data_IF_617384905335
#
_entry.id   IF_617384905335
#
_cell.length_a   1.000
_cell.length_b   1.000
_cell.length_c   1.000
_cell.angle_alpha   90.00
_cell.angle_beta   90.00
_cell.angle_gamma   90.00
#
_symmetry.space_group_name_H-M   'P 1'
#
loop_
_entity.id
_entity.type
_entity.pdbx_description
1 polymer ?
#
# COMPACT_ATOMS: atom_id res chain seq x y z
N UNK A 1 -12.05 14.65 16.95
CA UNK A 1 -11.31 14.13 17.82
C UNK A 1 -10.69 13.51 16.00
N UNK A 2 -11.13 13.42 15.10
CA UNK A 2 -10.83 12.64 13.85
C UNK A 2 -9.87 14.07 13.07
N UNK A 3 -9.82 15.36 13.63
CA UNK A 3 -8.84 16.33 12.89
C UNK A 3 -7.40 16.49 13.85
N UNK A 4 -7.51 16.24 15.13
CA UNK A 4 -6.12 16.06 15.77
C UNK A 4 -5.39 14.32 14.86
N UNK A 5 -6.05 13.92 14.52
CA UNK A 5 -5.47 12.64 14.11
C UNK A 5 -4.91 12.78 12.72
N UNK A 6 -5.77 13.63 11.60
CA UNK A 6 -5.17 14.03 10.31
C UNK A 6 -4.23 15.31 10.65
N UNK A 7 -4.11 15.89 11.44
CA UNK A 7 -2.70 16.78 11.55
C UNK A 7 -1.97 16.74 11.96
N UNK A 8 -1.96 15.01 12.85
CA UNK A 8 -0.78 14.02 13.47
C UNK A 8 0.04 13.81 12.39
N UNK A 9 -1.06 12.72 11.11
CA UNK A 9 -0.51 12.04 10.24
C UNK A 9 -0.04 12.82 8.72
N UNK A 10 -0.69 14.00 8.50
CA UNK A 10 -0.06 15.06 7.58
C UNK A 10 1.30 15.99 8.16
N UNK A 11 1.76 16.20 9.22
CA UNK A 11 3.05 16.29 9.97
C UNK A 11 4.02 14.94 10.33
N UNK A 12 3.45 13.95 10.06
CA UNK A 12 4.68 12.54 10.74
C UNK A 12 4.51 11.57 9.78
N UNK A 13 3.77 11.10 9.26
CA UNK A 13 3.53 10.46 8.10
C UNK A 13 3.84 10.24 7.09
N UNK A 14 4.55 8.78 6.74
CA UNK A 14 5.38 8.87 4.93
C UNK A 14 4.55 8.94 4.15
N UNK A 15 5.11 9.34 2.94
CA UNK A 15 4.20 9.91 1.68
C UNK A 15 3.28 8.69 1.57
N UNK A 16 3.11 7.93 2.07
CA UNK A 16 2.16 6.89 1.38
C UNK A 16 0.88 7.47 2.35
N UNK A 17 0.88 7.41 3.53
CA UNK A 17 0.15 8.07 4.88
C UNK A 17 -0.80 9.04 4.44
N UNK A 18 0.34 10.24 3.94
CA UNK A 18 0.00 11.86 3.76
C UNK A 18 -0.69 11.68 2.28
N UNK A 19 0.00 10.82 1.52
CA UNK A 19 -1.10 10.31 -0.20
C UNK A 19 -2.82 9.86 0.51
N UNK A 20 -2.55 9.44 1.09
CA UNK A 20 -3.84 8.40 1.05
C UNK A 20 -4.96 8.98 2.37
N UNK A 21 -4.23 10.07 3.32
CA UNK A 21 -5.34 10.95 3.99
C UNK A 21 -5.83 12.36 3.09
N UNK A 22 -4.70 12.58 2.30
CA UNK A 22 -5.12 13.97 0.97
C UNK A 22 -6.33 13.10 0.69
N UNK A 23 -5.85 11.98 -0.03
CA UNK A 23 -6.67 11.65 -1.46
C UNK A 23 -8.21 11.29 -0.75
N UNK A 24 -8.45 9.95 -0.13
CA UNK A 24 -9.16 9.15 0.54
C UNK A 24 -9.86 9.91 1.55
N UNK A 25 -9.61 10.69 2.29
CA UNK A 25 -10.23 10.75 3.25
C UNK A 25 -10.47 12.77 4.02
N UNK A 26 -9.37 13.52 2.95
CA UNK A 26 -9.87 14.99 2.78
C UNK A 26 -10.41 15.14 1.28
N UNK A 27 -10.05 14.90 0.68
CA UNK A 27 -10.28 14.94 -1.19
C UNK A 27 -10.07 16.35 -1.83
N UNK A 28 -8.48 16.60 -1.27
CA UNK A 28 -7.98 18.02 -1.25
C UNK A 28 -6.43 17.94 -2.45
N UNK A 29 -6.35 16.68 -2.44
CA UNK A 29 -4.82 16.51 -3.06
C UNK A 29 -4.94 17.11 -4.49
N UNK A 30 -4.16 17.45 -5.38
CA UNK A 30 -3.91 18.01 -6.45
C UNK A 30 -2.88 17.17 -7.55
N UNK A 31 -3.50 16.85 -8.60
CA UNK A 31 -2.73 15.47 -9.73
C UNK A 31 -1.05 15.76 -9.32
N UNK A 32 -0.36 16.81 -9.22
CA UNK A 32 0.75 17.52 -9.04
C UNK A 32 1.46 16.77 -7.72
N UNK A 33 0.86 16.95 -6.33
CA UNK A 33 0.82 16.52 -5.32
C UNK A 33 0.75 15.19 -5.24
N UNK A 34 -0.19 14.24 -5.81
CA UNK A 34 -0.65 13.12 -5.69
C UNK A 34 0.72 12.71 -7.14
N UNK A 35 1.12 12.40 -7.79
CA UNK A 35 2.68 12.58 -8.79
C UNK A 35 3.58 12.57 -7.71
N UNK A 36 4.17 13.89 -7.22
CA UNK A 36 5.05 13.65 -6.59
C UNK A 36 5.37 13.05 -4.88
N UNK A 37 3.79 12.56 -4.40
CA UNK A 37 4.11 11.59 -3.20
C UNK A 37 4.26 10.23 -3.80
N UNK A 38 3.60 9.92 -4.98
CA UNK A 38 3.54 8.46 -5.73
C UNK A 38 5.43 8.71 -6.19
N UNK A 39 6.12 9.32 -6.89
CA UNK A 39 7.30 9.26 -6.71
C UNK A 39 8.61 8.95 -5.45
N UNK A 40 8.05 9.32 -4.73
CA UNK A 40 9.17 9.30 -3.51
C UNK A 40 8.85 8.16 -2.85
N UNK A 41 7.59 7.34 -3.28
CA UNK A 41 7.14 5.92 -2.55
C UNK A 41 7.64 5.31 -3.42
N UNK A 42 8.04 5.31 -4.87
CA UNK A 42 8.45 4.51 -5.95
C UNK A 42 9.92 4.39 -5.10
N UNK A 43 10.79 5.04 -4.53
CA UNK A 43 11.93 5.14 -4.36
C UNK A 43 12.21 3.71 -3.00
N UNK A 44 11.36 4.02 -2.00
CA UNK A 44 11.18 2.79 -1.38
C UNK A 44 12.03 1.22 -1.27
N UNK A 45 12.85 1.11 -1.05
CA UNK A 45 13.62 -0.50 -0.74
C UNK A 45 12.86 -1.83 -1.28
N UNK A 46 11.63 -1.43 -0.34
CA UNK A 46 10.44 -2.90 -0.92
C UNK A 46 9.99 -2.17 -1.80
N UNK A 47 9.15 -1.32 -2.30
CA UNK A 47 8.28 -1.22 -3.57
C UNK A 47 9.66 -1.19 -4.67
N UNK A 48 10.62 -0.87 -4.66
CA UNK A 48 11.81 -1.29 -5.86
C UNK A 48 11.68 -2.61 -5.91
N UNK A 49 12.17 -3.56 -4.62
CA UNK A 49 12.29 -4.85 -4.71
C UNK A 49 11.01 -5.56 -5.56
N UNK A 50 10.18 -5.37 -5.27
CA UNK A 50 8.69 -5.71 -5.67
C UNK A 50 8.76 -5.21 -7.59
N UNK A 51 9.15 -4.16 -7.45
CA UNK A 51 9.26 -3.89 -8.90
C UNK A 51 10.24 -4.57 -9.79
N UNK A 52 11.15 -5.18 -9.72
CA UNK A 52 12.25 -6.29 -9.56
C UNK A 52 11.90 -7.47 -9.88
N UNK A 53 10.51 -7.89 -9.57
CA UNK A 53 9.89 -8.92 -9.88
C UNK A 53 9.29 -8.91 -10.31
N UNK A 54 8.57 -7.86 -10.64
CA UNK A 54 7.19 -7.63 -11.86
C UNK A 54 7.75 -8.36 -13.38
N UNK A 55 7.25 -9.01 -13.82
CA UNK A 55 7.67 -9.73 -15.22
C UNK A 55 6.96 -9.24 -16.32
N UNK A 56 7.01 -8.85 -17.78
CA UNK A 56 6.88 -8.31 -18.76
C UNK A 56 5.02 -8.13 -18.29
N UNK A 57 4.82 -9.35 -18.07
CA UNK A 57 2.98 -9.25 -18.19
C UNK A 57 1.77 -8.28 -17.08
N UNK A 58 3.10 -8.13 -16.02
CA UNK A 58 2.47 -7.42 -14.56
C UNK A 58 2.57 -8.29 -13.97
N UNK A 59 2.83 -9.64 -13.74
CA UNK A 59 2.85 -10.84 -12.96
C UNK A 59 3.89 -10.43 -11.87
N UNK A 60 3.70 -10.34 -10.73
CA UNK A 60 4.70 -10.60 -10.06
C UNK A 60 5.44 -11.99 -9.21
N UNK A 61 6.49 -11.97 -9.01
CA UNK A 61 7.12 -12.96 -8.71
C UNK A 61 7.21 -14.42 -9.51
N UNK A 62 7.03 -15.85 -8.85
CA UNK A 62 6.87 -17.11 -9.46
C UNK A 62 5.74 -17.25 -8.94
N UNK A 63 4.74 -17.11 -8.01
CA UNK A 63 3.43 -17.48 -7.34
C UNK A 63 2.57 -16.45 -7.62
N UNK A 64 1.53 -17.33 -6.97
CA UNK A 64 0.69 -16.21 -6.97
C UNK A 64 0.56 -15.74 -4.94
N UNK A 65 0.68 -16.94 -3.88
CA UNK A 65 0.64 -17.62 -2.81
C UNK A 65 1.43 -18.20 -2.25
N UNK A 66 2.15 -17.55 -1.15
CA UNK A 66 2.93 -17.89 -0.08
C UNK A 66 4.22 -18.18 -0.44
N UNK A 67 5.44 -18.35 0.79
CA UNK A 67 6.54 -18.74 -0.28
C UNK A 67 6.89 -20.03 -0.71
N UNK A 68 6.80 -20.31 -2.08
CA UNK A 68 7.50 -21.16 -2.83
C UNK A 68 9.05 -22.08 -2.02
N UNK A 69 9.75 -22.76 -2.06
CA UNK A 69 11.10 -22.67 -1.69
C UNK A 69 12.21 -21.44 -2.26
N UNK A 70 12.18 -21.05 -3.01
CA UNK A 70 12.67 -20.05 -3.68
C UNK A 70 12.10 -18.48 -3.50
N UNK A 71 11.14 -18.12 -3.07
CA UNK A 71 10.38 -17.19 -3.32
C UNK A 71 10.18 -16.36 -1.82
N UNK A 72 10.61 -15.11 -1.45
CA UNK A 72 11.05 -14.16 -0.29
C UNK A 72 9.12 -13.52 -0.10
N UNK A 73 9.20 -13.12 0.82
CA UNK A 73 7.59 -12.03 1.68
C UNK A 73 7.43 -11.53 0.55
N UNK A 74 8.01 -10.88 -0.51
CA UNK A 74 6.85 -10.07 -1.25
C UNK A 74 7.56 -10.66 -2.83
N UNK A 75 7.58 -11.79 -2.84
CA UNK A 75 8.05 -12.64 -4.20
C UNK A 75 6.71 -13.28 -4.56
N UNK A 76 5.57 -13.06 -4.81
CA UNK A 76 4.35 -13.12 -4.39
C UNK A 76 3.28 -12.65 -5.18
N UNK A 77 2.74 -12.97 -6.13
CA UNK A 77 1.14 -11.82 -7.09
C UNK A 77 0.99 -11.30 -5.89
N UNK A 78 0.01 -11.65 -5.32
CA UNK A 78 -1.02 -11.37 -4.09
C UNK A 78 -0.57 -9.97 -3.08
N UNK A 79 1.10 -10.43 -2.64
CA UNK A 79 1.72 -9.95 -1.34
C UNK A 79 2.18 -8.53 -2.18
N UNK A 80 2.40 -9.28 -3.44
CA UNK A 80 3.22 -7.94 -3.90
C UNK A 80 2.19 -6.70 -4.59
N UNK A 81 1.24 -7.29 -5.08
CA UNK A 81 0.07 -6.32 -5.44
C UNK A 81 -0.56 -5.66 -3.83
N UNK A 82 -0.88 -6.27 -2.53
CA UNK A 82 -1.79 -5.63 -1.74
C UNK A 82 -0.46 -4.91 -1.54
N UNK A 83 0.67 -4.85 -1.27
CA UNK A 83 1.30 -4.52 -0.30
C UNK A 83 1.47 -2.58 -1.56
N UNK A 84 1.63 -2.92 -2.94
CA UNK A 84 1.68 -1.69 -3.34
C UNK A 84 0.49 -0.69 -3.39
N UNK A 85 -0.66 -1.41 -3.50
CA UNK A 85 -1.77 -1.07 -3.29
C UNK A 85 -2.12 -0.55 -2.49
N UNK A 86 -1.74 -0.84 -0.96
CA UNK A 86 -1.83 0.21 0.05
C UNK A 86 -0.87 0.88 0.38
N UNK A 87 0.29 1.36 -0.23
CA UNK A 87 0.94 2.35 -0.41
C UNK A 87 0.56 3.35 -1.31
N UNK A 88 -0.43 3.39 -2.39
CA UNK A 88 -1.52 4.40 -3.04
C UNK A 88 -1.06 4.62 -4.42
N UNK A 89 -0.26 3.23 -4.62
CA UNK A 89 0.56 3.31 -6.14
C UNK A 89 -0.43 3.33 -7.11
N UNK A 90 -1.83 3.23 -7.04
CA UNK A 90 -2.67 2.77 -8.19
C UNK A 90 -2.40 4.38 -9.57
N UNK A 91 -2.85 3.41 -10.58
CA UNK A 91 -2.25 4.19 -11.84
C UNK A 91 -0.47 4.75 -12.50
N UNK A 92 0.12 4.03 -11.10
CA UNK A 92 2.00 4.16 -11.36
C UNK A 92 2.26 2.92 -12.52
N UNK A 93 3.52 3.02 -12.98
CA UNK A 93 4.20 2.32 -14.08
C UNK A 93 4.20 0.30 -13.57
N UNK A 94 4.25 0.14 -11.83
CA UNK A 94 4.66 -0.52 -11.31
C UNK A 94 2.90 -1.03 -10.53
N UNK A 95 1.89 -0.51 -10.67
CA UNK A 95 1.00 -1.40 -10.09
C UNK A 95 -0.41 -0.71 -11.38
N UNK A 96 -0.47 -1.49 -12.27
CA UNK A 96 -0.98 -1.76 -13.47
C UNK A 96 -1.21 -3.25 -13.58
N UNK A 97 -2.74 -3.33 -14.59
CA UNK A 97 -2.95 -4.88 -15.06
C UNK A 97 -2.28 -6.04 -15.31
N UNK A 98 -2.09 -7.00 -14.06
CA UNK A 98 -1.90 -8.00 -14.83
C UNK A 98 -2.59 -8.92 -15.59
N UNK A 99 -1.69 -9.54 -16.66
CA UNK A 99 -2.61 -9.84 -17.33
C UNK A 99 -1.91 -11.44 -17.62
N UNK A 100 -2.75 -12.23 -17.13
CA UNK A 100 -2.61 -13.42 -16.83
C UNK A 100 -4.15 -14.19 -17.32
N UNK A 101 -3.89 -15.53 -17.33
CA UNK A 101 -4.75 -16.69 -18.05
C UNK A 101 -4.89 -16.81 -16.22
N UNK A 102 -5.78 -16.48 -15.49
CA UNK A 102 -5.79 -17.51 -13.65
C UNK A 102 -6.88 -18.53 -13.76
N UNK A 103 -6.59 -19.80 -13.39
CA UNK A 103 -7.70 -20.71 -12.79
C UNK A 103 -8.38 -20.57 -11.39
N UNK A 104 -10.08 -20.76 -12.04
CA UNK A 104 -10.77 -20.26 -10.80
C UNK A 104 -10.69 -20.97 -9.52
N UNK A 105 -9.98 -22.02 -9.10
CA UNK A 105 -9.74 -22.35 -8.35
C UNK A 105 -8.39 -21.64 -7.16
N UNK A 106 -7.66 -20.41 -7.67
CA UNK A 106 -6.97 -19.55 -7.30
C UNK A 106 -7.37 -18.83 -6.40
N UNK A 107 -8.72 -18.37 -6.42
CA UNK A 107 -9.54 -17.26 -5.67
C UNK A 107 -10.22 -17.35 -4.90
N UNK A 108 -10.35 -18.87 -4.73
CA UNK A 108 -11.54 -19.21 -3.33
C UNK A 108 -10.44 -19.17 -1.86
N UNK A 109 -11.28 -18.25 -1.43
CA UNK A 109 -11.35 -18.01 0.34
C UNK A 109 -10.17 -16.91 0.56
N UNK A 110 -10.22 -15.43 -0.10
CA UNK A 110 -9.61 -14.33 0.03
C UNK A 110 -10.27 -13.61 1.19
N UNK A 111 -9.06 -13.25 2.45
CA UNK A 111 -9.70 -12.43 3.92
C UNK A 111 -8.74 -10.97 3.22
N UNK A 112 -10.01 -10.40 4.25
CA UNK A 112 -9.06 -8.18 3.60
C UNK A 112 -8.37 -8.35 4.96
N UNK A 113 -7.45 -9.41 5.60
CA UNK A 113 -6.23 -8.46 6.50
C UNK A 113 -5.06 -8.07 5.88
N UNK A 114 -4.75 -6.96 6.45
CA UNK A 114 -4.08 -6.37 5.55
C UNK A 114 -2.71 -6.01 7.17
N UNK A 115 -1.60 -5.94 6.37
CA UNK A 115 0.00 -5.72 7.77
C UNK A 115 -0.37 -3.99 7.94
N UNK A 116 0.19 -3.95 9.13
CA UNK A 116 0.85 -2.67 10.02
C UNK A 116 2.29 -2.09 9.55
N UNK A 117 2.56 -2.21 8.22
CA UNK A 117 3.86 -1.71 7.70
C UNK A 117 3.51 -0.79 6.75
N UNK A 118 2.60 0.72 6.03
CA UNK A 118 2.53 1.40 5.73
C UNK A 118 4.17 2.23 5.54
N UNK A 119 4.68 2.10 6.73
CA UNK A 119 6.25 3.33 7.68
C UNK A 119 6.99 2.23 7.20
N UNK A 120 8.50 2.56 6.70
CA UNK A 120 9.20 2.03 6.45
C UNK A 120 10.41 0.98 7.48
N UNK A 121 9.80 2.37 8.46
CA UNK A 121 11.16 1.61 9.84
C UNK A 121 9.51 1.49 10.56
N UNK A 122 8.74 0.53 10.63
CA UNK A 122 7.47 0.51 11.40
C UNK A 122 7.44 0.44 12.71
N UNK A 123 8.65 -0.25 13.32
CA UNK A 123 9.49 -0.71 14.50
C UNK A 123 9.58 0.91 15.18
N UNK A 124 10.25 1.99 14.87
CA UNK A 124 10.07 3.62 15.51
C UNK A 124 8.80 3.56 16.67
N UNK A 125 9.41 3.88 17.79
CA UNK A 125 7.80 4.14 18.53
C UNK A 125 6.77 5.28 17.55
N UNK A 126 7.37 6.34 16.59
CA UNK A 126 6.38 7.57 15.87
C UNK A 126 5.97 6.80 14.69
N UNK A 127 6.61 6.28 14.12
CA UNK A 127 6.05 5.16 12.87
C UNK A 127 5.13 4.01 13.00
N UNK A 128 5.68 3.17 14.30
CA UNK A 128 3.91 2.73 15.15
C UNK A 128 2.82 3.21 14.88
N UNK A 129 2.93 5.09 15.86
CA UNK A 129 1.75 5.61 16.01
C UNK A 129 1.35 6.61 14.49
N UNK A 130 2.07 6.45 13.13
CA UNK A 130 1.29 7.03 12.47
C UNK A 130 0.45 5.47 11.49
N UNK A 131 1.16 4.59 11.72
CA UNK A 131 0.43 3.34 11.10
C UNK A 131 -0.82 3.20 11.88
N UNK A 132 -0.73 2.85 13.13
CA UNK A 132 -1.69 2.35 14.33
C UNK A 132 -3.24 3.69 13.71
N UNK A 133 -2.54 5.03 13.98
CA UNK A 133 -3.19 6.28 13.73
C UNK A 133 -4.07 6.20 12.62
N UNK A 134 -3.62 6.13 11.10
CA UNK A 134 -3.50 6.16 9.74
C UNK A 134 -5.01 5.10 9.66
N UNK A 135 -4.97 3.55 10.44
CA UNK A 135 -5.79 2.49 10.36
C UNK A 135 -7.03 2.60 11.01
N UNK A 136 -7.14 3.66 12.30
CA UNK A 136 -7.69 4.20 13.45
C UNK A 136 -8.70 5.59 12.69
N UNK A 137 -7.79 6.29 11.56
CA UNK A 137 -8.67 6.80 10.74
C UNK A 137 -9.47 6.75 9.87
N UNK A 138 -8.94 5.08 9.41
CA UNK A 138 -9.47 5.02 7.69
C UNK A 138 -10.59 4.37 8.44
N UNK A 139 -11.00 3.71 9.49
CA UNK A 139 -12.19 3.08 10.53
C UNK A 139 -13.18 4.30 10.57
N UNK A 140 -13.06 4.93 11.38
CA UNK A 140 -13.39 6.43 11.30
C UNK A 140 -14.27 6.67 10.81
N UNK A 141 -13.24 7.58 9.11
CA UNK A 141 -13.99 7.59 8.18
C UNK A 141 -15.25 6.77 7.26
N UNK A 142 -14.84 5.30 7.20
CA UNK A 142 -15.58 4.71 6.57
C UNK A 142 -16.53 3.96 7.00
N UNK A 143 -16.50 3.77 8.33
CA UNK A 143 -17.62 3.80 9.18
C UNK A 143 -18.99 5.01 9.47
N UNK A 144 -18.59 6.26 9.02
CA UNK A 144 -18.95 7.26 8.88
C UNK A 144 -19.58 8.08 10.24
N UNK A 145 -18.26 7.93 10.96
CA UNK A 145 -18.10 8.75 12.32
C UNK A 145 -17.40 9.78 12.42
N UNK A 146 -18.14 11.01 13.32
CA UNK A 146 -17.26 11.90 12.87
C UNK A 146 -15.87 12.04 13.82
#
# INVERSE_FOLDING_TARGET
MKQKMIDFLLARGNPSIQLRVKKEVLHTITPEEEKALQEQILTEKTVRFIGEKQLENGWIGLGFHGSSKNAGQYDNQETGTKYLGEKGLKGTTIYGICSVNIYDGEFRGWSPYFGAQLETDWRAKVRRQCDITFRALLIMHYAGVE
#
